data_IF_205986051652
#
_entry.id   IF_205986051652
#
_cell.length_a   1.000
_cell.length_b   1.000
_cell.length_c   1.000
_cell.angle_alpha   90.00
_cell.angle_beta   90.00
_cell.angle_gamma   90.00
#
_symmetry.space_group_name_H-M   'P 1'
#
loop_
_entity.id
_entity.type
_entity.pdbx_description
1 polymer ?
#
# COMPACT_ATOMS: atom_id res chain seq x y z
N UNK A 1 -2.08 -51.33 1.11
CA UNK A 1 -1.92 -49.65 0.07
C UNK A 1 -2.17 -48.47 1.48
N UNK A 2 -0.76 -48.10 1.14
CA UNK A 2 -1.09 -46.29 1.96
C UNK A 2 -1.02 -45.45 1.00
N UNK A 3 -2.25 -44.84 1.38
CA UNK A 3 -2.26 -43.53 0.49
C UNK A 3 -1.70 -42.36 0.90
N UNK A 4 -0.44 -42.09 0.42
CA UNK A 4 0.18 -41.26 0.45
C UNK A 4 -0.48 -39.67 0.01
N UNK A 5 -1.70 -38.95 1.20
CA UNK A 5 -2.24 -37.63 0.53
C UNK A 5 -0.66 -36.92 0.72
N UNK A 6 -0.37 -36.76 -0.75
CA UNK A 6 0.85 -35.38 -0.73
C UNK A 6 -0.14 -34.00 -0.63
N UNK A 7 0.49 -33.81 0.73
CA UNK A 7 0.12 -32.09 1.51
C UNK A 7 0.89 -31.08 0.38
N UNK A 8 0.37 -30.92 -0.85
CA UNK A 8 1.07 -29.75 -1.72
C UNK A 8 0.76 -28.33 -0.75
N UNK A 9 1.66 -27.79 -0.63
CA UNK A 9 1.53 -26.24 0.04
C UNK A 9 0.52 -25.30 -0.45
N UNK A 10 -0.34 -25.23 0.79
CA UNK A 10 -1.02 -24.07 0.39
C UNK A 10 -0.86 -23.05 0.06
N UNK A 11 -1.75 -22.84 -0.95
CA UNK A 11 -1.10 -21.81 -2.14
C UNK A 11 -1.91 -20.22 -1.02
N UNK A 12 -0.83 -19.05 -0.51
CA UNK A 12 -1.37 -18.29 -0.07
C UNK A 12 -2.84 -17.75 -0.44
N UNK A 13 -3.48 -17.53 1.04
CA UNK A 13 -4.88 -17.07 0.39
C UNK A 13 -4.85 -15.76 0.95
N UNK A 14 -4.91 -14.75 0.34
CA UNK A 14 -5.13 -13.19 0.70
C UNK A 14 -6.54 -12.70 0.04
N UNK A 15 -7.27 -12.32 1.14
CA UNK A 15 -8.65 -11.87 1.27
C UNK A 15 -8.63 -10.54 1.06
N UNK A 16 -8.95 -9.57 -0.07
CA UNK A 16 -8.90 -8.19 0.20
C UNK A 16 -10.16 -7.34 0.38
N UNK A 17 -10.76 -7.21 2.21
CA UNK A 17 -11.68 -7.27 2.53
C UNK A 17 -11.59 -5.38 2.69
N UNK A 18 -12.41 -4.55 1.63
CA UNK A 18 -12.82 -3.51 1.26
C UNK A 18 -13.95 -3.06 2.32
N UNK A 19 -13.69 -2.94 3.47
CA UNK A 19 -14.52 -2.80 4.59
C UNK A 19 -15.59 -1.53 4.34
N UNK A 20 -16.48 -1.47 3.44
CA UNK A 20 -17.72 -0.19 3.40
C UNK A 20 -17.97 -0.79 4.86
N UNK A 21 -17.70 0.39 5.79
CA UNK A 21 -19.10 0.12 7.20
C UNK A 21 -19.79 -0.46 6.93
N UNK A 22 -20.39 -1.47 7.98
CA UNK A 22 -22.21 -1.84 7.96
C UNK A 22 -22.35 -0.81 8.78
N UNK A 23 -23.53 -0.52 8.81
CA UNK A 23 -24.12 0.32 9.31
C UNK A 23 -23.82 0.06 11.10
N UNK A 24 -23.77 1.49 11.99
CA UNK A 24 -23.82 1.88 13.23
C UNK A 24 -24.28 0.46 13.78
N UNK A 25 -23.65 -0.21 14.67
CA UNK A 25 -24.16 -1.05 15.43
C UNK A 25 -25.08 0.03 16.48
N UNK A 26 -26.24 -0.46 16.63
CA UNK A 26 -27.18 0.26 17.77
C UNK A 26 -26.59 -0.17 19.46
N UNK A 27 -25.72 0.18 20.01
CA UNK A 27 -25.36 -0.44 20.98
C UNK A 27 -23.62 0.26 21.61
N UNK A 28 -23.61 1.46 22.58
CA UNK A 28 -23.12 2.09 23.22
C UNK A 28 -21.76 1.25 23.90
N UNK A 29 -20.92 0.95 22.74
CA UNK A 29 -19.34 0.62 23.16
C UNK A 29 -18.65 1.42 22.48
N UNK A 30 -17.69 2.28 22.99
CA UNK A 30 -16.56 3.33 22.69
C UNK A 30 -15.75 1.85 21.91
N UNK A 31 -15.87 1.60 20.86
CA UNK A 31 -15.02 1.69 19.88
C UNK A 31 -14.25 2.85 19.27
N UNK A 32 -12.71 2.54 19.90
CA UNK A 32 -11.80 3.10 19.38
C UNK A 32 -11.88 3.58 17.48
N UNK A 33 -11.61 4.65 17.15
CA UNK A 33 -11.39 4.81 16.12
C UNK A 33 -10.25 3.77 15.41
N UNK A 34 -10.82 3.02 14.61
CA UNK A 34 -10.37 1.99 13.30
C UNK A 34 -8.44 2.77 12.79
N UNK A 35 -7.67 2.10 12.82
CA UNK A 35 -7.04 2.99 12.29
C UNK A 35 -6.96 3.37 10.39
N UNK A 36 -6.19 3.57 9.96
CA UNK A 36 -6.50 4.45 8.75
C UNK A 36 -6.05 3.01 7.87
N UNK A 37 -5.51 1.99 8.37
CA UNK A 37 -5.05 0.76 7.41
C UNK A 37 -4.98 -0.38 8.57
N UNK A 38 -5.39 -1.36 8.67
CA UNK A 38 -4.97 -2.66 9.26
C UNK A 38 -4.89 -3.81 8.02
N UNK A 39 -3.33 -4.69 8.62
CA UNK A 39 -3.31 -5.50 8.01
C UNK A 39 -2.73 -6.74 8.72
N UNK A 40 -3.68 -8.16 8.45
CA UNK A 40 -3.84 -9.08 9.72
C UNK A 40 -2.99 -10.39 8.67
N UNK A 41 -1.67 -10.52 9.17
CA UNK A 41 -1.22 -11.79 8.62
C UNK A 41 -0.15 -12.24 9.49
N UNK A 42 -0.24 -13.84 9.27
CA UNK A 42 0.52 -14.77 10.09
C UNK A 42 1.75 -14.61 9.57
N UNK A 43 2.85 -15.06 10.46
CA UNK A 43 4.56 -14.99 10.52
C UNK A 43 5.05 -15.33 8.95
N UNK A 44 4.20 -16.68 8.16
CA UNK A 44 4.50 -17.16 7.08
C UNK A 44 3.85 -16.93 6.03
N UNK A 45 3.05 -15.95 5.97
CA UNK A 45 2.00 -15.29 5.34
C UNK A 45 1.04 -16.28 4.57
N UNK A 46 0.64 -17.51 4.89
CA UNK A 46 -0.64 -18.42 4.79
C UNK A 46 -1.52 -17.75 4.33
N UNK A 47 -1.88 -17.07 4.98
CA UNK A 47 -3.56 -16.26 4.75
C UNK A 47 -3.41 -14.77 5.34
N UNK A 48 -3.63 -13.86 4.77
CA UNK A 48 -3.94 -12.44 5.55
C UNK A 48 -5.79 -11.74 4.96
N UNK A 49 -5.83 -10.78 5.61
CA UNK A 49 -6.82 -9.64 4.97
C UNK A 49 -5.91 -8.66 5.38
N UNK A 50 -6.46 -7.26 4.68
CA UNK A 50 -6.20 -6.35 4.40
C UNK A 50 -7.67 -5.32 4.63
N UNK A 51 -7.39 -4.50 5.87
CA UNK A 51 -8.57 -3.58 5.68
C UNK A 51 -7.95 -1.91 5.61
N UNK A 52 -8.99 -1.36 4.46
CA UNK A 52 -9.17 0.45 4.39
C UNK A 52 -10.47 0.88 4.93
N UNK A 53 -9.37 1.86 5.29
CA UNK A 53 -10.52 2.99 5.62
C UNK A 53 -10.66 4.03 4.28
N UNK A 54 -12.54 3.72 3.88
CA UNK A 54 -12.95 4.15 2.55
C UNK A 54 -13.73 5.53 2.89
N UNK A 55 -13.29 6.24 3.95
CA UNK A 55 -14.08 7.54 4.55
C UNK A 55 -13.34 8.55 4.19
N UNK A 56 -12.15 8.38 4.03
CA UNK A 56 -10.59 9.34 3.19
C UNK A 56 -10.78 9.27 1.37
N UNK A 57 -11.98 8.79 1.25
CA UNK A 57 -11.96 8.75 -0.66
C UNK A 57 -11.79 7.86 -1.19
N UNK A 58 -12.07 6.94 -1.93
CA UNK A 58 -11.76 5.84 -3.24
C UNK A 58 -10.33 5.57 -3.42
N UNK A 59 -9.96 7.08 -3.84
CA UNK A 59 -7.79 7.10 -3.82
C UNK A 59 -7.43 6.80 -2.46
N UNK A 60 -7.66 7.34 -1.54
CA UNK A 60 -6.89 6.56 -0.24
C UNK A 60 -6.72 5.39 0.07
N UNK A 61 -8.04 5.26 -0.56
CA UNK A 61 -8.32 3.04 0.23
C UNK A 61 -7.06 2.54 -1.24
N UNK A 62 -7.45 2.97 -2.03
CA UNK A 62 -6.49 2.23 -3.43
C UNK A 62 -5.17 2.03 -2.82
N UNK A 63 -4.69 3.19 -2.49
CA UNK A 63 -3.42 3.52 -2.21
C UNK A 63 -3.28 2.62 -0.86
N UNK A 64 -4.07 2.49 0.40
CA UNK A 64 -3.38 2.03 1.22
C UNK A 64 -3.53 0.50 1.12
N UNK A 65 -4.64 -0.75 0.37
CA UNK A 65 -4.39 -1.89 -0.18
C UNK A 65 -3.53 -2.06 -1.25
N UNK A 66 -2.77 -1.21 -1.87
CA UNK A 66 -1.49 -1.47 -2.28
C UNK A 66 -0.68 -1.13 -1.74
N UNK A 67 -0.48 -0.35 -0.99
CA UNK A 67 0.66 -0.41 -0.03
C UNK A 67 0.86 -1.44 0.89
N UNK A 68 -0.47 -1.82 1.44
CA UNK A 68 -0.15 -3.24 2.60
C UNK A 68 -0.13 -4.21 1.76
N UNK A 69 -0.42 -4.46 -0.04
CA UNK A 69 -0.35 -5.60 -0.68
C UNK A 69 1.28 -5.66 -1.12
N UNK A 70 1.93 -4.38 -0.91
CA UNK A 70 3.86 -4.60 -0.59
C UNK A 70 4.14 -5.27 0.02
N UNK A 71 3.84 -4.77 1.21
CA UNK A 71 4.71 -5.29 2.85
C UNK A 71 4.58 -6.79 2.72
N UNK A 72 2.89 -7.33 2.21
CA UNK A 72 2.39 -8.65 2.03
C UNK A 72 3.62 -9.41 0.93
N UNK A 73 3.82 -9.42 -0.25
CA UNK A 73 4.23 -9.55 -1.00
C UNK A 73 5.81 -9.62 -1.01
N UNK A 74 6.59 -8.59 -0.62
CA UNK A 74 7.99 -8.40 -0.20
C UNK A 74 8.36 -9.05 0.80
N UNK A 75 9.08 -10.60 0.05
CA UNK A 75 9.33 -11.40 1.19
C UNK A 75 10.28 -10.77 2.48
N UNK A 76 11.23 -9.57 2.27
CA UNK A 76 11.97 -9.02 2.94
C UNK A 76 11.71 -8.02 3.82
N UNK A 77 10.35 -7.94 4.10
CA UNK A 77 9.42 -7.23 4.78
C UNK A 77 9.67 -7.50 5.73
N UNK A 78 9.47 -7.22 7.59
CA UNK A 78 9.41 -7.98 8.48
C UNK A 78 8.05 -7.51 9.46
N UNK A 79 7.47 -8.59 10.08
CA UNK A 79 6.30 -7.97 11.00
C UNK A 79 7.59 -7.61 11.91
N UNK A 80 7.56 -6.76 13.01
CA UNK A 80 7.90 -5.96 14.09
C UNK A 80 6.82 -5.86 14.84
N UNK A 81 5.61 -6.64 14.75
CA UNK A 81 4.87 -7.31 15.63
C UNK A 81 3.84 -8.12 15.36
N UNK A 82 3.97 -9.31 16.56
CA UNK A 82 3.12 -10.50 16.13
C UNK A 82 1.54 -10.08 16.13
N UNK A 83 1.38 -9.48 16.43
CA UNK A 83 -0.26 -8.89 15.82
C UNK A 83 -0.67 -8.14 14.94
N UNK A 84 0.12 -8.06 14.48
CA UNK A 84 -0.34 -7.15 12.63
C UNK A 84 0.48 -5.73 12.79
N UNK A 85 1.00 -4.87 11.47
CA UNK A 85 1.71 -3.96 11.73
C UNK A 85 1.13 -3.06 11.63
N UNK A 86 0.99 -2.00 12.98
CA UNK A 86 -0.07 -0.78 12.93
C UNK A 86 1.41 0.78 12.32
N UNK A 87 1.19 0.77 11.40
CA UNK A 87 2.39 1.95 10.81
C UNK A 87 2.01 2.80 11.55
N UNK A 88 2.31 4.17 12.35
CA UNK A 88 2.85 5.22 12.81
C UNK A 88 3.60 5.52 12.42
N UNK A 89 3.88 6.59 12.42
CA UNK A 89 4.32 7.45 11.29
C UNK A 89 5.37 7.73 12.75
N UNK A 90 4.92 7.88 13.96
CA UNK A 90 5.04 8.38 15.39
C UNK A 90 6.81 7.66 16.17
N UNK A 91 6.91 5.99 15.39
CA UNK A 91 7.55 5.11 16.21
C UNK A 91 8.89 4.87 15.61
N UNK A 92 9.02 6.28 14.64
CA UNK A 92 10.40 6.08 13.71
C UNK A 92 11.90 7.32 14.79
N UNK A 93 12.21 5.99 15.51
CA UNK A 93 13.40 6.04 16.52
C UNK A 93 14.71 5.96 15.16
N UNK A 94 16.05 6.95 15.66
CA UNK A 94 17.17 6.45 15.09
C UNK A 94 18.01 5.41 15.59
N UNK A 95 17.04 4.06 15.00
CA UNK A 95 17.55 3.21 15.23
C UNK A 95 18.06 2.46 14.05
N UNK A 96 18.63 1.28 14.42
CA UNK A 96 19.34 0.24 12.66
C UNK A 96 17.39 -0.15 12.48
N UNK A 97 16.58 -0.60 13.72
CA UNK A 97 14.92 -1.06 13.06
C UNK A 97 14.36 -0.22 12.68
N UNK A 98 14.49 1.28 13.22
CA UNK A 98 13.71 2.41 12.32
C UNK A 98 14.12 2.56 11.49
N UNK A 99 15.59 2.99 11.10
CA UNK A 99 15.81 2.78 9.74
C UNK A 99 15.51 1.70 8.85
N UNK A 100 15.40 0.06 8.89
CA UNK A 100 15.00 -0.46 8.67
C UNK A 100 13.17 -0.30 8.21
N UNK A 101 12.33 -0.10 9.36
CA UNK A 101 10.85 0.35 8.80
C UNK A 101 11.03 1.17 7.97
N UNK A 102 11.95 2.28 7.89
CA UNK A 102 11.94 3.65 7.15
C UNK A 102 11.94 3.21 5.25
N UNK A 103 12.96 2.36 5.49
CA UNK A 103 13.35 1.67 4.23
C UNK A 103 11.98 0.92 3.88
N UNK A 104 11.56 -0.24 4.40
CA UNK A 104 9.79 -1.43 4.05
C UNK A 104 9.13 0.01 3.88
N UNK A 105 8.85 1.11 4.59
CA UNK A 105 7.63 2.05 4.00
C UNK A 105 7.64 2.61 2.48
N UNK A 106 9.17 2.77 2.76
CA UNK A 106 9.62 3.64 1.12
C UNK A 106 9.09 2.61 0.08
N UNK A 107 9.70 1.24 0.28
CA UNK A 107 9.65 0.46 -0.87
C UNK A 107 8.09 -0.16 -0.66
N UNK A 108 7.74 0.02 0.15
CA UNK A 108 5.79 -0.61 0.00
C UNK A 108 5.07 0.73 -0.95
N UNK A 109 5.25 2.33 -0.66
CA UNK A 109 4.69 3.23 -0.88
C UNK A 109 5.22 3.03 -2.67
N UNK A 110 6.54 2.62 -3.36
CA UNK A 110 7.03 2.59 -4.56
C UNK A 110 6.55 1.29 -5.03
N UNK A 111 6.25 0.00 -4.46
CA UNK A 111 5.19 -0.91 -4.75
C UNK A 111 3.61 -0.59 -5.23
N UNK A 112 3.42 0.16 -4.45
CA UNK A 112 1.96 0.72 -4.32
C UNK A 112 1.39 1.74 -6.06
N UNK A 113 2.65 2.25 -6.26
CA UNK A 113 2.12 2.95 -7.40
C UNK A 113 2.60 2.12 -8.50
N UNK A 114 2.67 1.20 -8.48
CA UNK A 114 3.67 0.21 -9.82
C UNK A 114 1.97 -0.44 -10.26
N UNK A 115 0.99 -1.04 -10.07
CA UNK A 115 -0.29 -1.41 -9.62
C UNK A 115 -1.17 0.06 -9.78
N UNK A 116 -1.32 0.91 -9.21
CA UNK A 116 -2.10 2.16 -9.51
C UNK A 116 -1.88 2.96 -10.73
N UNK A 117 -0.07 3.25 -10.97
CA UNK A 117 0.13 4.21 -12.02
C UNK A 117 1.33 2.57 -12.96
N UNK A 118 1.02 2.37 -13.51
CA UNK A 118 1.65 1.08 -14.62
C UNK A 118 2.57 2.11 -15.19
N UNK A 119 3.38 1.85 -15.28
CA UNK A 119 5.40 2.37 -16.31
C UNK A 119 4.84 2.50 -17.46
N UNK A 120 4.24 1.61 -18.05
CA UNK A 120 4.17 1.59 -19.68
C UNK A 120 2.62 2.21 -19.97
N UNK A 121 1.37 2.20 -19.00
CA UNK A 121 0.44 2.95 -18.86
C UNK A 121 0.50 4.61 -18.63
N UNK A 122 1.42 4.96 -17.82
CA UNK A 122 1.70 6.37 -17.49
C UNK A 122 2.86 7.06 -18.57
N UNK A 123 3.37 5.94 -19.18
CA UNK A 123 4.73 6.44 -20.02
C UNK A 123 3.70 7.28 -21.88
N UNK A 124 2.33 6.32 -21.81
CA UNK A 124 1.74 6.86 -22.64
C UNK A 124 1.01 7.65 -22.80
N UNK A 125 1.05 8.38 -21.48
CA UNK A 125 0.43 9.53 -21.22
C UNK A 125 1.56 10.78 -21.10
N UNK A 126 2.79 10.60 -21.44
CA UNK A 126 3.51 11.76 -21.13
C UNK A 126 3.63 12.67 -21.85
N UNK A 127 3.49 13.77 -21.46
CA UNK A 127 3.80 15.04 -22.49
C UNK A 127 5.32 15.53 -22.49
N UNK A 128 5.71 16.19 -23.69
CA UNK A 128 7.64 16.12 -23.59
C UNK A 128 7.17 17.36 -22.49
N UNK A 129 6.08 18.15 -22.12
CA UNK A 129 6.48 19.05 -21.00
C UNK A 129 6.22 18.82 -19.88
N UNK A 130 7.40 19.00 -18.73
CA UNK A 130 6.90 18.02 -17.37
C UNK A 130 6.23 19.03 -16.50
N UNK A 131 5.25 19.54 -16.51
CA UNK A 131 4.60 20.61 -16.25
C UNK A 131 3.72 20.32 -14.56
N UNK A 132 2.86 20.92 -14.30
CA UNK A 132 2.08 20.57 -13.44
C UNK A 132 0.49 20.41 -13.78
N UNK A 133 0.13 21.07 -14.85
CA UNK A 133 -0.89 20.56 -15.64
C UNK A 133 -0.85 19.28 -15.76
N UNK A 134 0.56 18.83 -16.38
CA UNK A 134 0.71 17.02 -16.82
C UNK A 134 0.41 16.17 -15.33
N UNK A 135 0.61 16.86 -14.55
CA UNK A 135 1.10 15.94 -13.09
C UNK A 135 -0.74 16.14 -12.27
N UNK A 136 -1.19 17.25 -13.10
CA UNK A 136 -2.60 16.75 -12.63
C UNK A 136 -3.27 16.44 -13.65
N UNK A 137 -2.96 16.20 -14.68
CA UNK A 137 -3.74 15.11 -15.40
C UNK A 137 -3.86 13.62 -15.31
N UNK A 138 -2.37 13.55 -15.11
CA UNK A 138 -1.87 11.96 -14.81
C UNK A 138 -2.39 11.37 -13.45
N UNK A 139 -2.71 12.47 -12.70
CA UNK A 139 -3.15 12.23 -11.04
C UNK A 139 -4.60 11.56 -11.25
N UNK A 140 -5.67 12.31 -11.80
CA UNK A 140 -6.88 12.24 -12.43
C UNK A 140 -7.11 11.25 -12.95
N UNK A 141 -6.18 10.65 -14.33
CA UNK A 141 -6.36 9.56 -14.85
C UNK A 141 -6.24 8.43 -14.28
N UNK A 142 -4.86 8.27 -13.30
CA UNK A 142 -4.85 6.90 -12.36
C UNK A 142 -5.57 6.49 -10.53
N UNK A 143 -5.87 7.95 -10.71
CA UNK A 143 -6.60 8.48 -9.49
C UNK A 143 -6.29 8.10 -8.38
N UNK A 144 -4.77 8.67 -7.86
CA UNK A 144 -3.43 8.76 -7.26
C UNK A 144 -3.31 10.21 -6.81
N UNK A 145 -2.57 10.36 -5.96
CA UNK A 145 -2.59 12.08 -4.86
C UNK A 145 -1.37 12.38 -6.06
N UNK A 146 -0.99 13.47 -6.12
CA UNK A 146 -0.63 14.90 -6.65
C UNK A 146 0.79 14.44 -6.60
N UNK A 147 1.35 14.04 -5.53
CA UNK A 147 2.49 13.61 -4.82
C UNK A 147 3.11 12.61 -6.10
N UNK A 148 1.88 11.43 -5.51
CA UNK A 148 2.25 10.18 -5.96
C UNK A 148 2.67 10.66 -8.15
N UNK A 149 1.40 11.45 -8.14
CA UNK A 149 2.02 11.52 -9.61
C UNK A 149 3.14 12.38 -10.42
N UNK A 150 3.53 12.95 -9.22
CA UNK A 150 4.68 14.05 -9.60
C UNK A 150 6.18 13.12 -9.43
N UNK A 151 6.22 12.14 -8.57
CA UNK A 151 7.11 11.06 -7.92
C UNK A 151 7.34 10.96 -9.04
N UNK A 152 6.17 10.20 -9.80
CA UNK A 152 6.02 8.99 -11.29
C UNK A 152 6.54 9.76 -12.01
N UNK A 153 6.63 10.87 -12.71
CA UNK A 153 6.96 11.58 -13.04
C UNK A 153 7.93 12.02 -13.52
N UNK A 154 9.47 12.16 -12.45
CA UNK A 154 10.55 11.86 -12.04
C UNK A 154 11.34 10.57 -12.15
N UNK A 155 10.40 9.84 -12.12
CA UNK A 155 10.97 8.23 -11.60
C UNK A 155 11.04 7.52 -13.14
N UNK A 156 10.03 7.90 -14.05
CA UNK A 156 10.36 7.82 -15.74
C UNK A 156 11.01 7.95 -17.25
N UNK A 157 11.12 9.81 -16.13
CA UNK A 157 11.88 10.59 -16.91
C UNK A 157 13.33 10.47 -16.99
N UNK A 158 14.03 10.43 -18.55
CA UNK A 158 15.33 11.04 -18.18
C UNK A 158 16.06 11.98 -17.54
N UNK A 159 14.97 13.11 -17.77
CA UNK A 159 15.60 14.36 -17.42
C UNK A 159 15.67 14.50 -16.38
N UNK A 160 16.66 15.69 -15.58
CA UNK A 160 16.81 15.96 -14.57
C UNK A 160 15.40 16.79 -14.21
N UNK A 161 14.37 16.33 -13.34
CA UNK A 161 13.46 16.91 -12.73
C UNK A 161 13.65 16.97 -11.05
N UNK A 162 13.28 18.26 -10.89
CA UNK A 162 12.92 18.27 -9.01
C UNK A 162 11.33 18.97 -8.42
N UNK A 163 11.10 18.66 -8.05
CA UNK A 163 9.26 19.14 -7.41
C UNK A 163 9.92 19.68 -5.52
N UNK A 164 9.28 20.49 -5.38
CA UNK A 164 9.51 21.28 -3.80
C UNK A 164 7.84 21.40 -3.43
N UNK A 165 7.85 21.16 -2.24
CA UNK A 165 7.07 20.41 -1.46
C UNK A 165 6.81 21.15 0.11
#
# INVERSE_FOLDING_TARGET
MGSNSETYPRRPVLSAAINVDPEPPKTSSTISPLPDTSRITDAVRSSGAILANTRRGPRRARFTVAHELGHFLMEKHQLTDATGFRCRSQDLRETQEGHRELKQESQANQFAIEPLAPAPKFEALLSNHPDLEYAEHTRDAFGISLEASVRRMIDLRPEALAAVW
#
